data_IF_254813119695
#
_entry.id   IF_254813119695
#
_cell.length_a   1.000
_cell.length_b   1.000
_cell.length_c   1.000
_cell.angle_alpha   90.00
_cell.angle_beta   90.00
_cell.angle_gamma   90.00
#
_symmetry.space_group_name_H-M   'P 1'
#
loop_
_entity.id
_entity.type
_entity.pdbx_description
1 polymer ?
#
# COMPACT_ATOMS: atom_id res chain seq x y z
N UNK A 1 12.02 11.63 -4.42
CA UNK A 1 11.41 11.87 -3.29
C UNK A 1 9.77 11.48 -4.08
N UNK A 2 9.27 10.10 -2.87
CA UNK A 2 8.02 9.80 -4.17
C UNK A 2 6.95 10.54 -3.38
N UNK A 3 5.92 11.73 -3.62
CA UNK A 3 5.22 12.80 -3.61
C UNK A 3 4.44 12.10 -4.34
N UNK A 4 4.32 10.56 -4.28
CA UNK A 4 2.75 9.56 -5.07
C UNK A 4 1.92 9.69 -4.28
N UNK A 5 0.78 10.82 -4.28
CA UNK A 5 -0.22 11.23 -3.60
C UNK A 5 -0.95 9.92 -3.86
N UNK A 6 -2.54 9.25 -2.39
CA UNK A 6 -2.78 8.29 -2.91
C UNK A 6 -4.06 8.44 -4.03
N UNK A 7 -3.66 9.41 -4.79
CA UNK A 7 -4.38 9.43 -6.37
C UNK A 7 -3.43 8.55 -7.10
N UNK A 8 -2.21 8.92 -6.83
CA UNK A 8 -1.40 7.85 -8.01
C UNK A 8 -1.20 6.16 -7.78
N UNK A 9 -1.06 5.77 -6.22
CA UNK A 9 -1.64 4.39 -6.09
C UNK A 9 -3.26 3.95 -6.94
N UNK A 10 -3.96 5.19 -6.40
CA UNK A 10 -5.31 4.25 -6.69
C UNK A 10 -5.02 4.14 -8.71
N UNK A 11 -4.48 5.10 -9.36
CA UNK A 11 -4.05 5.20 -10.63
C UNK A 11 -3.16 4.06 -11.02
N UNK A 12 -2.08 3.38 -10.46
CA UNK A 12 -1.30 2.51 -10.52
C UNK A 12 -2.11 1.19 -10.29
N UNK A 13 -2.90 1.15 -9.24
CA UNK A 13 -3.61 -0.22 -9.22
C UNK A 13 -4.76 -0.09 -10.34
N UNK A 14 -5.28 1.10 -10.59
CA UNK A 14 -6.25 0.48 -12.34
C UNK A 14 -5.95 -0.10 -13.28
N UNK A 15 -4.68 0.44 -13.36
CA UNK A 15 -3.36 0.34 -14.67
C UNK A 15 -2.82 -0.90 -14.33
N UNK A 16 -2.23 -1.60 -13.48
CA UNK A 16 -1.91 -2.81 -12.88
C UNK A 16 -3.04 -3.83 -12.84
N UNK A 17 -4.19 -3.52 -13.24
CA UNK A 17 -5.44 -4.78 -13.21
C UNK A 17 -4.82 -6.54 -13.29
N UNK A 18 -3.92 -6.52 -13.76
CA UNK A 18 -3.23 -8.02 -14.20
C UNK A 18 -2.38 -8.61 -13.28
N UNK A 19 -1.56 -7.57 -12.60
CA UNK A 19 -0.68 -7.83 -11.55
C UNK A 19 -0.99 -6.90 -10.35
N UNK A 20 -1.83 -7.00 -10.08
CA UNK A 20 -2.51 -6.41 -8.63
C UNK A 20 -1.67 -7.05 -7.83
N UNK A 21 -1.33 -7.79 -7.15
CA UNK A 21 -0.47 -8.76 -6.22
C UNK A 21 1.02 -8.20 -6.24
N UNK A 22 1.78 -8.07 -7.48
CA UNK A 22 3.50 -7.68 -7.05
C UNK A 22 3.12 -5.91 -6.97
N UNK A 23 2.05 -5.33 -7.44
CA UNK A 23 1.92 -3.48 -6.88
C UNK A 23 1.50 -3.69 -6.21
N UNK A 24 1.23 -4.00 -5.10
CA UNK A 24 0.77 -4.52 -4.05
C UNK A 24 1.38 -4.46 -2.89
N UNK A 25 2.41 -5.52 -3.03
CA UNK A 25 2.88 -5.83 -2.34
C UNK A 25 4.59 -5.23 -2.38
N UNK A 26 5.00 -4.20 -3.44
CA UNK A 26 5.97 -3.32 -3.83
C UNK A 26 5.42 -1.75 -3.16
N UNK A 27 4.04 -1.72 -3.26
CA UNK A 27 3.40 -0.11 -2.71
C UNK A 27 3.82 -0.23 -0.97
N UNK A 28 3.29 -1.53 -0.29
CA UNK A 28 3.50 -1.72 1.06
C UNK A 28 4.80 -1.85 1.03
N UNK A 29 6.08 -2.57 0.66
CA UNK A 29 7.42 -2.27 1.03
C UNK A 29 7.78 -0.69 1.33
N UNK A 30 7.48 -0.27 0.21
CA UNK A 30 7.72 1.51 0.24
C UNK A 30 6.68 2.07 1.36
N UNK A 31 5.86 2.23 1.54
CA UNK A 31 4.71 2.63 3.24
C UNK A 31 5.56 1.76 4.03
N UNK A 32 6.10 0.69 4.36
CA UNK A 32 6.57 0.55 5.31
C UNK A 32 8.35 1.16 5.46
N UNK A 33 8.67 1.60 4.71
CA UNK A 33 9.89 2.34 4.56
C UNK A 33 9.55 3.83 4.75
N UNK A 34 8.15 4.37 4.42
CA UNK A 34 7.94 5.56 4.65
C UNK A 34 7.55 5.90 6.06
N UNK A 35 6.46 4.75 6.93
CA UNK A 35 6.51 4.34 7.84
C UNK A 35 7.39 4.76 9.32
N UNK A 36 8.30 4.11 8.82
CA UNK A 36 9.96 4.35 9.96
C UNK A 36 10.45 5.56 9.55
N UNK A 37 10.25 6.54 8.56
CA UNK A 37 10.51 7.70 8.63
C UNK A 37 10.68 8.82 9.65
N UNK A 38 11.01 9.90 10.58
CA UNK A 38 11.04 10.43 11.25
C UNK A 38 10.02 12.02 10.79
N UNK A 39 9.88 11.79 9.83
CA UNK A 39 8.86 13.17 9.18
C UNK A 39 7.32 12.53 9.60
N UNK A 40 6.92 13.02 9.97
CA UNK A 40 5.39 12.96 10.65
C UNK A 40 4.20 13.03 9.75
N UNK A 41 4.35 14.22 8.46
CA UNK A 41 3.64 14.34 7.04
C UNK A 41 3.58 13.32 6.46
N UNK A 42 5.24 12.25 6.45
CA UNK A 42 5.52 11.54 5.33
C UNK A 42 4.49 10.04 6.36
N UNK A 43 4.54 9.90 7.46
CA UNK A 43 4.15 9.19 8.37
C UNK A 43 2.88 8.85 8.59
N UNK A 44 1.99 10.43 8.16
CA UNK A 44 0.39 10.37 8.43
C UNK A 44 -0.15 9.65 6.78
N UNK A 45 0.88 10.16 5.60
CA UNK A 45 0.76 9.86 4.58
C UNK A 45 0.35 8.09 4.21
N UNK A 46 1.70 7.54 4.99
CA UNK A 46 1.92 6.09 4.64
C UNK A 46 0.61 5.56 5.41
N UNK A 47 0.69 6.05 6.91
CA UNK A 47 -0.78 5.66 6.93
C UNK A 47 -1.64 5.13 6.48
N UNK A 48 -2.37 6.38 5.56
CA UNK A 48 -3.92 6.84 4.85
C UNK A 48 -3.34 5.46 4.10
N UNK A 49 -2.35 5.72 3.39
CA UNK A 49 -2.06 4.68 1.71
C UNK A 49 -2.49 3.14 2.23
N UNK A 50 -1.38 2.45 3.59
CA UNK A 50 -1.75 1.42 4.29
C UNK A 50 -3.65 1.10 4.19
N UNK A 51 -3.99 2.10 5.13
CA UNK A 51 -5.67 2.11 5.41
C UNK A 51 -6.29 1.42 4.03
N UNK A 52 -5.94 1.98 3.01
CA UNK A 52 -6.87 2.16 1.82
C UNK A 52 -6.74 0.96 1.47
N UNK A 53 -5.53 0.44 1.29
CA UNK A 53 -4.85 -0.71 0.60
C UNK A 53 -5.71 -2.22 1.26
N UNK A 54 -5.63 -1.86 3.01
CA UNK A 54 -6.00 -2.75 3.58
C UNK A 54 -7.42 -3.41 3.57
N UNK A 55 -8.32 -1.61 3.39
CA UNK A 55 -9.88 -1.89 3.02
C UNK A 55 -10.34 -2.28 1.85
N UNK A 56 -9.65 -2.23 0.73
CA UNK A 56 -9.82 -2.50 -0.87
C UNK A 56 -9.83 -4.12 -0.55
N UNK A 57 -8.63 -4.73 -0.29
CA UNK A 57 -8.34 -5.94 -0.10
C UNK A 57 -9.05 -7.12 1.18
N UNK A 58 -9.34 -6.28 2.39
CA UNK A 58 -10.15 -7.06 3.37
C UNK A 58 -11.26 -7.51 3.25
N UNK A 59 -12.04 -7.08 1.92
CA UNK A 59 -13.71 -6.80 1.28
C UNK A 59 -13.81 -7.68 0.34
N UNK A 60 -12.46 -8.41 -0.20
CA UNK A 60 -12.50 -8.78 -1.76
C UNK A 60 -12.30 -10.60 -1.46
N UNK A 61 -12.45 -11.04 -0.56
CA UNK A 61 -11.94 -12.57 -0.02
C UNK A 61 -10.88 -12.91 0.28
N UNK A 62 -10.57 -13.66 1.81
CA UNK A 62 -9.65 -14.55 1.60
C UNK A 62 -8.61 -14.58 1.67
N UNK A 63 -7.57 -13.28 1.87
CA UNK A 63 -6.22 -13.35 2.18
C UNK A 63 -5.96 -13.28 3.94
N UNK A 64 -5.60 -14.82 3.58
CA UNK A 64 -4.87 -15.19 4.96
C UNK A 64 -3.97 -14.62 5.45
N UNK A 65 -3.43 -13.26 5.95
CA UNK A 65 -2.55 -11.97 6.01
C UNK A 65 -1.40 -13.40 7.15
N UNK A 66 -1.55 -14.54 7.31
CA UNK A 66 -0.88 -15.37 8.29
C UNK A 66 0.64 -15.56 7.65
N UNK A 67 0.10 -15.82 6.26
CA UNK A 67 0.79 -16.57 5.58
C UNK A 67 2.48 -15.73 5.00
N UNK A 68 2.38 -14.22 5.13
CA UNK A 68 3.63 -12.93 5.34
C UNK A 68 4.32 -12.87 6.38
N UNK A 69 4.30 -13.79 6.95
CA UNK A 69 5.44 -13.50 8.19
C UNK A 69 6.56 -14.73 8.13
N UNK A 70 7.90 -14.81 8.17
CA UNK A 70 8.71 -15.87 7.61
C UNK A 70 8.46 -16.85 8.01
#
# INVERSE_FOLDING_TARGET
MWERTLQDLIRGLRANKKDEAKFITQAVDEIRKEIRSKDMELKAAAALKLTYVRVQYHCSSEWDWIEVRP
#
